data_IF_990507767331
#
_entry.id   IF_990507767331
#
_cell.length_a   1.000
_cell.length_b   1.000
_cell.length_c   1.000
_cell.angle_alpha   90.00
_cell.angle_beta   90.00
_cell.angle_gamma   90.00
#
_symmetry.space_group_name_H-M   'P 1'
#
loop_
_entity.id
_entity.type
_entity.pdbx_description
1 polymer ?
#
# COMPACT_ATOMS: atom_id res chain seq x y z
N UNK A 1 6.11 -18.04 -6.33
CA UNK A 1 5.70 -17.45 -7.86
C UNK A 1 7.17 -15.88 -7.54
N UNK A 2 7.78 -16.26 -8.49
CA UNK A 2 9.25 -15.27 -8.07
C UNK A 2 8.98 -13.70 -8.81
N UNK A 3 7.38 -13.55 -9.68
CA UNK A 3 7.02 -11.96 -9.70
C UNK A 3 7.03 -11.31 -9.07
N UNK A 4 5.71 -12.27 -8.26
CA UNK A 4 5.46 -11.33 -6.72
C UNK A 4 6.48 -11.09 -5.61
N UNK A 5 7.82 -11.76 -5.83
CA UNK A 5 8.63 -11.63 -4.77
C UNK A 5 9.57 -10.46 -5.15
N UNK A 6 9.93 -10.54 -6.89
CA UNK A 6 10.88 -9.45 -7.12
C UNK A 6 9.97 -8.29 -7.39
N UNK A 7 9.10 -8.23 -7.42
CA UNK A 7 8.12 -6.85 -7.00
C UNK A 7 7.96 -6.09 -6.12
N UNK A 8 7.58 -7.37 -5.27
CA UNK A 8 7.98 -6.83 -3.69
C UNK A 8 9.56 -6.30 -3.43
N UNK A 9 10.05 -6.78 -3.40
CA UNK A 9 11.53 -6.19 -3.67
C UNK A 9 11.84 -4.93 -3.98
N UNK A 10 11.18 -4.70 -5.58
CA UNK A 10 11.33 -3.50 -5.90
C UNK A 10 10.59 -2.08 -5.31
N UNK A 11 9.69 -2.46 -5.13
CA UNK A 11 8.78 -1.63 -4.07
C UNK A 11 9.07 -1.20 -2.95
N UNK A 12 9.96 -2.42 -1.82
CA UNK A 12 10.55 -2.39 -0.69
C UNK A 12 11.98 -1.37 -1.08
N UNK A 13 12.44 -1.70 -1.91
CA UNK A 13 14.00 -1.12 -1.52
C UNK A 13 14.30 -0.07 -2.98
N UNK A 14 13.76 0.04 -4.23
CA UNK A 14 13.78 0.62 -5.37
C UNK A 14 13.02 2.28 -5.73
N UNK A 15 11.54 1.59 -4.92
CA UNK A 15 10.40 2.58 -5.46
C UNK A 15 10.77 3.94 -4.72
N UNK A 16 11.05 5.32 -5.42
CA UNK A 16 11.78 6.28 -4.99
C UNK A 16 10.55 7.28 -4.22
N UNK A 17 10.00 6.48 -2.61
CA UNK A 17 9.12 7.01 -2.32
C UNK A 17 9.84 8.40 -1.10
N UNK A 18 10.80 8.90 -0.88
CA UNK A 18 11.32 10.01 -0.48
C UNK A 18 11.81 11.10 -1.46
N UNK A 19 12.23 10.75 -2.77
CA UNK A 19 12.27 11.69 -4.24
C UNK A 19 11.20 12.24 -4.59
N UNK A 20 10.03 11.18 -4.38
CA UNK A 20 8.47 11.73 -4.61
C UNK A 20 7.74 12.92 -3.41
N UNK A 21 8.16 12.56 -2.51
CA UNK A 21 7.39 13.06 -1.35
C UNK A 21 8.47 14.69 -1.32
N UNK A 22 9.38 14.42 -1.46
CA UNK A 22 10.40 16.06 -1.15
C UNK A 22 9.49 16.75 -2.61
N UNK A 23 9.32 15.87 -3.95
CA UNK A 23 8.96 17.06 -4.93
C UNK A 23 7.77 17.61 -4.50
N UNK A 24 6.66 16.30 -4.60
CA UNK A 24 5.21 16.62 -4.36
C UNK A 24 5.00 17.66 -2.97
N UNK A 25 5.98 17.50 -2.25
CA UNK A 25 5.62 18.94 -0.57
C UNK A 25 6.04 20.16 -1.36
N UNK A 26 7.30 20.01 -2.50
CA UNK A 26 7.70 21.09 -2.51
C UNK A 26 6.56 22.31 -3.69
N UNK A 27 6.09 21.33 -4.59
CA UNK A 27 4.92 21.95 -5.63
C UNK A 27 3.67 22.01 -4.51
N UNK A 28 3.10 21.28 -4.15
CA UNK A 28 1.75 21.47 -3.38
C UNK A 28 2.15 21.84 -2.01
N UNK A 29 2.42 22.27 -1.28
CA UNK A 29 2.49 23.22 0.37
C UNK A 29 3.37 24.26 0.06
N UNK A 30 2.50 25.29 0.60
CA UNK A 30 3.52 26.77 0.90
C UNK A 30 3.78 26.59 1.51
N UNK A 31 4.72 26.14 2.54
CA UNK A 31 5.20 26.09 3.54
C UNK A 31 4.77 26.75 4.97
N UNK A 32 3.46 27.25 5.10
CA UNK A 32 3.00 28.17 5.65
C UNK A 32 2.14 26.89 6.85
N UNK A 33 2.41 27.13 8.27
CA UNK A 33 1.98 26.41 8.97
C UNK A 33 0.77 25.64 9.14
N UNK A 34 -0.23 26.51 8.77
CA UNK A 34 -2.05 26.47 8.91
C UNK A 34 -2.09 24.98 7.60
N UNK A 35 -0.98 25.04 5.99
CA UNK A 35 -1.21 24.82 5.19
C UNK A 35 -0.69 23.16 5.36
N UNK A 36 1.22 23.12 6.32
CA UNK A 36 1.47 22.30 6.19
C UNK A 36 0.64 21.47 6.81
N UNK A 37 -0.62 21.87 8.18
CA UNK A 37 -0.65 21.13 9.15
C UNK A 37 -2.29 20.22 8.81
N UNK A 38 -2.69 21.13 7.76
CA UNK A 38 -3.73 20.66 6.59
C UNK A 38 -3.39 19.53 6.10
N UNK A 39 -2.18 19.77 5.12
CA UNK A 39 -1.71 18.19 4.44
C UNK A 39 -1.55 17.58 4.99
N UNK A 40 -0.76 17.23 6.22
CA UNK A 40 -0.62 16.33 7.46
C UNK A 40 -1.89 15.78 7.51
N UNK A 41 -2.55 15.92 8.28
CA UNK A 41 -3.44 15.81 8.42
C UNK A 41 -4.63 14.49 7.18
N UNK A 42 -4.56 15.27 6.03
CA UNK A 42 -5.13 14.52 4.96
C UNK A 42 -3.85 13.36 4.36
N UNK A 43 -2.56 13.50 4.81
CA UNK A 43 -1.77 12.32 4.42
C UNK A 43 -1.88 11.15 5.45
N UNK A 44 -2.53 11.89 6.90
CA UNK A 44 -2.64 11.22 7.63
C UNK A 44 -3.83 9.80 7.85
N UNK A 45 -4.58 10.75 7.13
CA UNK A 45 -6.08 9.95 6.80
C UNK A 45 -5.88 9.23 5.98
N UNK A 46 -5.16 9.25 5.12
CA UNK A 46 -4.96 8.49 3.40
C UNK A 46 -4.16 7.25 3.85
N UNK A 47 -3.25 8.05 5.00
CA UNK A 47 -2.29 6.35 5.53
C UNK A 47 -3.48 5.35 6.17
N UNK A 48 -4.46 5.80 6.99
CA UNK A 48 -5.22 4.96 8.21
C UNK A 48 -6.19 3.98 7.07
N UNK A 49 -6.92 4.84 5.92
CA UNK A 49 -7.87 3.88 4.93
C UNK A 49 -6.90 2.99 4.68
N UNK A 50 -5.95 3.33 4.06
CA UNK A 50 -5.29 2.20 3.41
C UNK A 50 -4.38 1.08 4.38
N UNK A 51 -3.94 1.16 5.68
CA UNK A 51 -4.35 0.58 6.69
C UNK A 51 -5.52 -0.52 6.71
N UNK A 52 -6.48 -0.75 6.39
CA UNK A 52 -8.14 -0.77 6.86
C UNK A 52 -7.47 -1.89 4.90
N UNK A 53 -7.34 -1.24 4.22
CA UNK A 53 -7.48 -1.95 3.09
C UNK A 53 -6.52 -3.33 3.07
N UNK A 54 -4.94 -3.10 3.48
CA UNK A 54 -3.64 -3.81 3.51
C UNK A 54 -3.83 -4.70 4.49
N UNK A 55 -4.39 -4.79 5.60
CA UNK A 55 -5.15 -5.46 6.90
C UNK A 55 -6.03 -6.55 6.55
N UNK A 56 -7.45 -6.22 5.42
CA UNK A 56 -7.82 -7.05 4.74
C UNK A 56 -7.46 -7.79 3.69
N UNK A 57 -6.61 -7.33 3.30
CA UNK A 57 -6.19 -7.96 1.65
C UNK A 57 -4.74 -9.08 2.59
N UNK A 58 -3.66 -8.93 3.72
CA UNK A 58 -3.27 -10.16 4.24
C UNK A 58 -3.99 -11.09 4.59
N UNK A 59 -5.70 -10.72 4.80
CA UNK A 59 -5.92 -12.25 5.22
C UNK A 59 -6.78 -12.95 3.93
N UNK A 60 -6.33 -12.17 3.08
CA UNK A 60 -6.54 -13.21 2.28
C UNK A 60 -5.96 -14.49 1.98
N UNK A 61 -7.05 -15.50 1.81
CA UNK A 61 -6.67 -17.05 2.08
C UNK A 61 -7.25 -18.19 1.11
N UNK A 62 -6.90 -16.73 -0.37
CA UNK A 62 -7.20 -17.48 -1.50
C UNK A 62 -6.27 -18.84 -1.95
N UNK A 63 -6.49 -20.10 -2.63
CA UNK A 63 -5.74 -21.24 -2.78
C UNK A 63 -4.37 -20.72 -3.84
N UNK A 64 -3.38 -21.10 -3.86
CA UNK A 64 -1.88 -20.80 -4.65
C UNK A 64 -1.40 -22.14 -4.81
N UNK A 65 -1.38 -22.35 -5.92
CA UNK A 65 -0.60 -23.38 -6.23
C UNK A 65 -0.92 -25.26 -5.36
N UNK A 66 -0.36 -25.53 -4.55
CA UNK A 66 -0.58 -26.70 -3.80
C UNK A 66 -1.74 -25.66 -2.28
N UNK A 67 -1.03 -24.62 -2.37
CA UNK A 67 -1.71 -23.78 -0.90
C UNK A 67 -3.24 -23.85 -0.85
N UNK A 68 -4.00 -24.44 0.38
CA UNK A 68 -5.59 -24.40 0.45
C UNK A 68 -5.43 -23.77 1.70
N UNK A 69 -5.10 -22.80 1.96
CA UNK A 69 -5.89 -22.44 4.04
C UNK A 69 -7.14 -22.41 4.14
N UNK A 70 -7.65 -22.10 5.39
CA UNK A 70 -8.78 -22.08 5.88
C UNK A 70 -9.42 -21.00 5.38
N UNK A 71 -10.51 -20.37 4.63
CA UNK A 71 -10.85 -19.34 4.62
C UNK A 71 -11.01 -18.08 6.03
N UNK A 72 -10.72 -17.12 6.10
CA UNK A 72 -11.18 -16.51 7.41
C UNK A 72 -11.89 -15.44 7.13
N UNK A 73 -12.00 -15.06 6.05
CA UNK A 73 -12.89 -13.89 5.12
C UNK A 73 -14.04 -14.04 5.16
N UNK A 74 -15.37 -13.45 5.37
CA UNK A 74 -16.30 -13.54 4.66
C UNK A 74 -16.35 -14.03 3.50
N UNK A 75 -17.45 -15.31 3.20
CA UNK A 75 -17.22 -15.99 1.49
C UNK A 75 -17.27 -15.45 0.34
N UNK A 76 -18.29 -13.72 0.63
CA UNK A 76 -18.71 -13.28 -0.64
C UNK A 76 -17.11 -11.86 -0.69
N UNK A 77 -16.54 -12.03 0.19
CA UNK A 77 -15.39 -11.16 -0.02
C UNK A 77 -14.35 -12.36 -0.50
N UNK A 78 -14.23 -13.49 0.02
CA UNK A 78 -13.11 -14.18 0.23
C UNK A 78 -13.86 -14.86 -1.34
N UNK A 79 -14.65 -15.13 -1.68
CA UNK A 79 -14.65 -15.95 -3.37
C UNK A 79 -14.50 -15.16 -4.36
N UNK A 80 -14.52 -13.33 -3.96
CA UNK A 80 -14.06 -12.37 -5.05
C UNK A 80 -12.38 -12.62 -5.09
N UNK A 81 -11.75 -12.28 -4.01
CA UNK A 81 -10.46 -12.25 -3.62
C UNK A 81 -9.53 -13.62 -4.28
N UNK A 82 -10.35 -15.23 -4.39
CA UNK A 82 -10.37 -16.24 -5.26
C UNK A 82 -10.23 -15.95 -6.46
N UNK A 83 -11.24 -15.47 -6.81
CA UNK A 83 -11.39 -15.48 -8.56
C UNK A 83 -10.55 -14.03 -9.21
N UNK A 84 -10.17 -12.97 -8.16
CA UNK A 84 -9.11 -12.07 -8.79
C UNK A 84 -7.84 -13.15 -8.76
N UNK A 85 -7.40 -13.85 -7.63
CA UNK A 85 -6.25 -14.39 -7.61
C UNK A 85 -6.05 -15.44 -8.59
N UNK A 86 -6.92 -16.28 -8.99
CA UNK A 86 -7.03 -17.00 -10.00
C UNK A 86 -6.91 -16.39 -11.63
N UNK A 87 -7.39 -15.48 -11.90
CA UNK A 87 -7.24 -15.11 -13.28
C UNK A 87 -6.02 -13.95 -13.39
N UNK A 88 -5.35 -13.71 -12.20
CA UNK A 88 -3.82 -12.52 -12.11
C UNK A 88 -3.19 -14.17 -12.19
N UNK A 89 -3.67 -15.02 -11.53
CA UNK A 89 -2.17 -16.27 -11.49
C UNK A 89 -1.34 -16.19 -10.15
N UNK A 90 -2.13 -15.67 -9.31
CA UNK A 90 -1.70 -15.74 -7.66
C UNK A 90 -0.72 -14.44 -7.83
N UNK A 91 -0.24 -13.63 -8.72
CA UNK A 91 0.20 -12.51 -8.79
C UNK A 91 -0.69 -11.37 -8.17
N UNK A 92 -1.85 -10.93 -8.20
CA UNK A 92 -2.38 -9.87 -8.04
C UNK A 92 -2.36 -9.67 -6.44
N UNK A 93 -3.05 -10.21 -5.66
CA UNK A 93 -3.32 -9.96 -4.55
C UNK A 93 -1.79 -9.51 -3.42
N UNK A 94 -1.05 -10.27 -4.23
CA UNK A 94 0.56 -9.91 -3.86
C UNK A 94 1.00 -8.75 -3.98
N UNK A 95 0.52 -8.62 -5.35
CA UNK A 95 1.13 -6.96 -6.16
C UNK A 95 0.44 -5.83 -5.68
N UNK A 96 -1.02 -6.07 -5.26
CA UNK A 96 -1.41 -4.99 -4.58
C UNK A 96 -0.94 -4.55 -3.41
N UNK A 97 -0.77 -5.67 -2.45
CA UNK A 97 -0.15 -5.67 -1.39
C UNK A 97 1.53 -4.86 -1.42
N UNK A 98 2.05 -5.29 -2.15
CA UNK A 98 3.16 -4.65 -2.15
C UNK A 98 3.38 -2.98 -2.48
N UNK A 99 2.22 -2.92 -3.59
CA UNK A 99 2.09 -1.75 -4.08
C UNK A 99 1.83 -0.78 -2.87
N UNK A 100 0.78 -1.26 -2.06
CA UNK A 100 0.00 -0.40 -0.67
C UNK A 100 1.39 0.25 -0.14
N UNK A 101 2.36 -1.06 0.19
CA UNK A 101 3.28 -0.78 0.87
C UNK A 101 4.35 0.36 0.53
N UNK A 102 4.43 0.24 -0.65
CA UNK A 102 5.02 1.39 -1.28
C UNK A 102 4.58 3.08 -1.62
N UNK A 103 3.13 2.85 -1.04
CA UNK A 103 2.65 4.15 -0.92
C UNK A 103 2.55 4.27 0.27
N UNK A 104 2.49 3.69 1.28
CA UNK A 104 2.48 3.85 2.24
C UNK A 104 4.10 4.11 2.80
N UNK A 105 4.79 3.75 2.21
CA UNK A 105 6.30 4.25 2.30
C UNK A 105 6.06 6.21 2.19
N UNK A 106 5.78 5.99 0.96
CA UNK A 106 5.78 7.61 0.25
C UNK A 106 5.08 8.78 1.57
N UNK A 107 4.35 7.90 1.66
CA UNK A 107 2.67 8.80 3.15
C UNK A 107 3.77 8.75 4.29
N UNK A 108 4.81 8.02 5.03
CA UNK A 108 5.43 7.91 6.11
C UNK A 108 6.40 9.23 5.90
N UNK A 109 7.05 9.11 4.05
CA UNK A 109 8.51 9.96 4.37
C UNK A 109 7.71 11.40 4.03
N UNK A 110 6.49 12.07 3.46
CA UNK A 110 5.78 12.94 3.19
C UNK A 110 5.33 13.65 4.16
N UNK A 111 5.07 12.83 5.24
CA UNK A 111 4.47 12.96 7.08
C UNK A 111 6.02 13.68 7.68
N UNK A 112 7.20 13.07 7.60
CA UNK A 112 8.59 13.29 8.28
C UNK A 112 8.91 14.93 7.88
N UNK A 113 8.74 14.78 6.12
CA UNK A 113 9.66 15.94 5.78
C UNK A 113 8.14 17.42 6.09
N UNK A 114 7.29 17.00 6.60
CA UNK A 114 6.31 18.08 7.24
C UNK A 114 6.72 18.15 8.86
N UNK A 115 7.19 17.29 9.42
CA UNK A 115 7.60 17.02 10.90
C UNK A 115 8.87 17.80 11.12
N UNK A 116 9.42 17.83 10.19
CA UNK A 116 11.06 18.58 10.17
C UNK A 116 10.92 19.64 9.86
N UNK A 117 10.16 20.80 9.20
CA UNK A 117 10.43 22.05 8.91
C UNK A 117 9.37 22.80 9.60
#
# INVERSE_FOLDING_TARGET
MHLAKDFNAVCENEFPARAIAEHLTRVNCSMEPLEMQRRKNILLATKATLTELKELLSNDRSPICSSRPQPILEPIVQSRLTHFSMVTHGFGSPAVLAAINAIMNWLNESVKLLDTK
#
